data_IF_966936970656
#
_entry.id   IF_966936970656
#
_cell.length_a   1.000
_cell.length_b   1.000
_cell.length_c   1.000
_cell.angle_alpha   90.00
_cell.angle_beta   90.00
_cell.angle_gamma   90.00
#
_symmetry.space_group_name_H-M   'P 1'
#
loop_
_entity.id
_entity.type
_entity.pdbx_description
1 polymer ?
#
# COMPACT_ATOMS: atom_id res chain seq x y z
N UNK A 1 -9.95 14.87 38.21
CA UNK A 1 -10.01 13.52 37.95
C UNK A 1 -9.97 13.39 36.50
N UNK A 2 -8.67 13.13 35.88
CA UNK A 2 -8.88 13.27 34.66
C UNK A 2 -9.78 12.52 33.79
N UNK A 3 -9.89 12.07 32.95
CA UNK A 3 -10.22 11.09 32.15
C UNK A 3 -9.61 10.92 30.79
N UNK A 4 -8.96 9.60 31.63
CA UNK A 4 -8.21 8.72 30.52
C UNK A 4 -8.95 8.41 28.99
N UNK A 5 -8.73 9.00 27.80
CA UNK A 5 -9.07 8.28 27.03
C UNK A 5 -8.59 7.19 26.62
N UNK A 6 -8.97 5.56 26.88
CA UNK A 6 -8.81 4.46 26.89
C UNK A 6 -8.89 3.69 25.37
N UNK A 7 -8.08 4.30 24.54
CA UNK A 7 -8.13 3.67 23.32
C UNK A 7 -6.58 4.38 22.82
N UNK A 8 -6.29 3.04 22.51
CA UNK A 8 -4.41 2.69 22.33
C UNK A 8 -4.36 3.67 20.63
N UNK A 9 -3.38 4.48 20.61
CA UNK A 9 -3.05 5.15 19.35
C UNK A 9 -2.48 3.65 18.54
N UNK A 10 -3.11 3.63 18.16
CA UNK A 10 -2.90 2.34 16.67
C UNK A 10 -2.42 2.82 15.19
N UNK A 11 -1.44 2.82 14.82
CA UNK A 11 -0.85 3.38 14.04
C UNK A 11 -0.10 1.83 13.34
N UNK A 12 -0.55 1.93 11.93
CA UNK A 12 0.03 1.12 10.82
C UNK A 12 0.59 1.96 9.44
N UNK A 13 1.72 1.25 9.38
CA UNK A 13 2.72 1.61 8.62
C UNK A 13 3.09 0.61 7.66
N UNK A 14 3.11 1.09 6.06
CA UNK A 14 3.72 -0.35 5.02
C UNK A 14 5.26 -0.37 5.09
N UNK A 15 5.53 -1.48 5.61
CA UNK A 15 7.14 -1.58 5.75
C UNK A 15 8.09 -1.85 4.45
N UNK A 16 7.51 -2.45 3.68
CA UNK A 16 8.03 -2.43 2.21
C UNK A 16 7.05 -1.55 1.41
N UNK A 17 8.14 -1.72 -0.33
CA UNK A 17 6.92 -1.56 -1.71
C UNK A 17 6.57 -3.02 -1.88
N UNK A 18 5.45 -2.95 -2.33
CA UNK A 18 5.14 -3.84 -3.15
C UNK A 18 6.07 -4.36 -4.21
N UNK A 19 6.44 -5.88 -4.06
CA UNK A 19 7.55 -6.83 -4.91
C UNK A 19 6.65 -7.20 -6.19
N UNK A 20 5.56 -6.84 -6.18
CA UNK A 20 4.50 -6.94 -7.44
C UNK A 20 3.23 -6.04 -7.75
N UNK A 21 2.97 -5.49 -8.82
CA UNK A 21 1.98 -4.65 -8.80
C UNK A 21 0.49 -5.98 -9.48
N UNK A 22 -1.23 -5.65 -9.08
CA UNK A 22 -1.88 -6.13 -9.86
C UNK A 22 -1.93 -6.11 -11.68
N UNK A 23 -1.14 -5.17 -12.02
CA UNK A 23 -1.13 -4.84 -13.71
C UNK A 23 0.56 -4.87 -13.89
N UNK A 24 0.99 -5.86 -14.73
CA UNK A 24 2.72 -5.95 -14.84
C UNK A 24 2.84 -4.71 -16.46
N UNK A 25 4.37 -3.98 -16.42
CA UNK A 25 4.16 -3.29 -17.36
C UNK A 25 3.82 -3.84 -18.64
N UNK A 26 4.20 -4.82 -19.35
CA UNK A 26 3.64 -5.39 -20.55
C UNK A 26 2.33 -5.31 -20.67
N UNK A 27 1.70 -5.81 -20.00
CA UNK A 27 0.04 -5.63 -19.92
C UNK A 27 -0.40 -4.18 -19.98
N UNK A 28 -0.06 -3.17 -19.95
CA UNK A 28 -0.34 -1.96 -19.69
C UNK A 28 0.65 -1.35 -20.63
N UNK A 29 1.97 -1.66 -21.16
CA UNK A 29 2.23 -1.44 -22.68
C UNK A 29 1.44 -2.00 -23.90
N UNK A 30 0.68 -3.22 -23.77
CA UNK A 30 -0.23 -3.70 -24.55
C UNK A 30 -1.28 -3.09 -24.75
N UNK A 31 -1.92 -2.81 -23.25
CA UNK A 31 -3.19 -2.00 -23.46
C UNK A 31 -2.91 -0.32 -24.20
N UNK A 32 -1.78 0.28 -23.83
CA UNK A 32 -1.69 1.48 -24.12
C UNK A 32 -1.21 1.66 -25.77
N UNK A 33 -1.00 0.23 -26.47
CA UNK A 33 -0.32 -0.07 -27.96
C UNK A 33 1.29 0.23 -27.95
N UNK A 34 1.82 0.26 -26.89
CA UNK A 34 3.65 0.91 -26.75
C UNK A 34 4.37 0.06 -26.87
N UNK A 35 5.18 0.02 -27.85
CA UNK A 35 5.94 -0.49 -28.33
C UNK A 35 7.50 -0.25 -27.84
N UNK A 36 7.86 0.42 -27.81
CA UNK A 36 8.97 1.32 -26.93
C UNK A 36 9.44 0.47 -25.36
N UNK A 37 10.74 1.18 -25.17
CA UNK A 37 11.03 0.61 -23.77
C UNK A 37 11.73 2.01 -23.30
N UNK A 38 11.03 3.20 -23.91
CA UNK A 38 11.59 4.55 -23.25
C UNK A 38 10.84 5.18 -21.96
N UNK A 39 10.07 4.51 -22.36
CA UNK A 39 8.51 5.28 -21.16
C UNK A 39 8.44 4.34 -20.15
N UNK A 40 9.60 2.98 -19.49
CA UNK A 40 9.05 2.28 -18.92
C UNK A 40 9.44 2.46 -17.52
N UNK A 41 10.09 3.61 -17.23
CA UNK A 41 9.96 4.07 -15.75
C UNK A 41 8.84 4.99 -15.72
N UNK A 42 8.55 5.89 -16.75
CA UNK A 42 7.45 6.85 -16.26
C UNK A 42 5.86 5.19 -16.00
N UNK A 43 6.18 4.66 -17.13
CA UNK A 43 4.80 3.26 -16.74
C UNK A 43 4.51 2.70 -15.58
N UNK A 44 6.04 2.28 -15.64
CA UNK A 44 6.32 1.89 -13.91
C UNK A 44 5.80 2.95 -12.39
N UNK A 45 5.69 3.70 -12.84
CA UNK A 45 5.54 4.88 -11.63
C UNK A 45 4.04 5.48 -12.02
N UNK A 46 3.60 5.51 -12.76
CA UNK A 46 2.06 5.81 -13.38
C UNK A 46 0.86 4.12 -12.27
N UNK A 47 1.92 2.86 -12.49
CA UNK A 47 1.26 1.83 -12.41
C UNK A 47 1.52 1.80 -10.50
N UNK A 48 2.78 2.61 -10.25
CA UNK A 48 2.58 2.78 -9.04
C UNK A 48 1.75 3.56 -8.05
N UNK A 49 1.38 4.51 -9.07
CA UNK A 49 0.71 5.63 -8.06
C UNK A 49 -0.93 5.21 -8.33
N UNK A 50 -1.16 4.53 -9.48
CA UNK A 50 -2.47 3.90 -9.77
C UNK A 50 -2.69 2.84 -8.63
N UNK A 51 -2.28 2.15 -8.09
CA UNK A 51 -2.43 1.31 -7.41
C UNK A 51 -2.42 1.52 -5.92
N UNK A 52 -1.53 2.73 -5.40
CA UNK A 52 -1.52 3.13 -4.22
C UNK A 52 -2.65 3.93 -3.93
N UNK A 53 -3.35 4.63 -5.04
CA UNK A 53 -4.67 5.22 -4.95
C UNK A 53 -5.91 3.95 -4.64
N UNK A 54 -5.88 3.18 -5.41
CA UNK A 54 -6.62 1.76 -5.47
C UNK A 54 -7.01 1.31 -4.20
N UNK A 55 -5.90 0.89 -3.30
CA UNK A 55 -5.44 0.63 -2.30
C UNK A 55 -6.15 1.68 -1.58
N UNK A 56 -6.06 3.17 -1.12
CA UNK A 56 -6.53 3.99 -0.41
C UNK A 56 -7.84 3.63 -0.81
N UNK A 57 -8.60 3.98 -2.02
CA UNK A 57 -9.63 3.84 -1.96
C UNK A 57 -10.70 3.02 -1.94
N UNK A 58 -10.27 2.09 -1.49
CA UNK A 58 -11.03 0.13 -1.14
C UNK A 58 -10.41 0.09 0.30
N UNK A 59 -9.47 0.81 0.59
CA UNK A 59 -9.21 0.54 2.08
C UNK A 59 -8.30 -0.61 1.98
N UNK A 60 -8.10 -2.00 1.22
CA UNK A 60 -7.84 -2.88 1.34
C UNK A 60 -6.12 -2.92 0.17
N UNK A 61 -5.80 -3.84 0.82
CA UNK A 61 -4.48 -4.45 0.18
C UNK A 61 -4.72 -5.08 -1.33
N UNK A 62 -4.42 -4.84 -2.44
CA UNK A 62 -4.73 -5.86 -3.72
C UNK A 62 -3.74 -6.54 -4.12
N UNK A 63 -2.30 -6.45 -3.29
CA UNK A 63 -1.11 -7.65 -3.27
C UNK A 63 -0.58 -7.76 -1.99
N UNK A 64 0.05 -9.29 -1.96
CA UNK A 64 0.84 -9.20 -0.85
C UNK A 64 1.50 -8.47 -0.27
N UNK A 65 1.16 -7.40 0.91
CA UNK A 65 1.87 -6.90 1.87
C UNK A 65 3.01 -6.64 3.07
N UNK A 66 3.39 -6.39 3.57
CA UNK A 66 4.03 -6.35 5.22
C UNK A 66 3.70 -5.06 5.48
N UNK A 67 2.90 -5.50 6.61
CA UNK A 67 2.22 -4.49 7.20
C UNK A 67 3.27 -4.08 9.06
N UNK A 68 3.56 -3.08 9.15
CA UNK A 68 3.78 -3.12 10.92
C UNK A 68 2.83 -2.35 11.94
N UNK A 69 2.40 -2.88 12.59
CA UNK A 69 1.20 -2.45 13.43
C UNK A 69 2.10 -1.65 14.71
N UNK A 70 1.95 -0.72 15.33
CA UNK A 70 2.55 0.13 16.21
C UNK A 70 1.18 0.30 17.23
N UNK A 71 1.39 0.10 18.37
CA UNK A 71 0.13 0.70 19.75
C UNK A 71 1.39 1.50 20.58
N UNK A 72 1.06 2.79 20.71
CA UNK A 72 0.90 3.38 21.99
C UNK A 72 -0.17 3.66 22.46
N UNK A 73 0.09 2.97 23.30
CA UNK A 73 -0.24 2.50 25.05
C UNK A 73 -0.13 1.16 25.53
N UNK A 74 -0.43 0.50 26.41
CA UNK A 74 -0.27 -0.36 27.13
C UNK A 74 -1.35 -1.42 26.75
N UNK A 75 -1.46 -2.27 25.59
CA UNK A 75 -2.47 -3.20 25.70
C UNK A 75 -2.20 -3.72 26.46
N UNK A 76 -3.38 -4.26 27.10
CA UNK A 76 -3.97 -5.54 27.92
C UNK A 76 -3.97 -6.71 27.11
N UNK A 77 -2.91 -7.61 27.80
CA UNK A 77 -2.60 -8.70 27.14
C UNK A 77 -4.47 -9.44 26.39
N UNK A 78 -4.45 -9.52 25.25
CA UNK A 78 -5.54 -10.84 24.90
C UNK A 78 -4.63 -11.30 24.15
N UNK A 79 -3.96 -13.11 24.85
CA UNK A 79 -3.60 -13.75 23.90
C UNK A 79 -5.18 -14.33 23.29
#
# INVERSE_FOLDING_TARGET
MSIRSTSPRISVQRKSKPESFPVTLEEVKSFLRIENDQDDKLISSLIFVATDYAEWHMEKSLVKQTWQVSYEDYVKDKI
#
